data_IF_197657739162
#
_entry.id   IF_197657739162
#
_cell.length_a   1.000
_cell.length_b   1.000
_cell.length_c   1.000
_cell.angle_alpha   90.00
_cell.angle_beta   90.00
_cell.angle_gamma   90.00
#
_symmetry.space_group_name_H-M   'P 1'
#
loop_
_entity.id
_entity.type
_entity.pdbx_description
1 polymer ?
#
# COMPACT_ATOMS: atom_id res chain seq x y z
N UNK A 1 12.07 21.13 -7.32
CA UNK A 1 10.90 21.11 -8.24
C UNK A 1 10.59 20.24 -6.71
N UNK A 2 9.28 19.77 -6.75
CA UNK A 2 7.95 19.19 -5.56
C UNK A 2 7.94 18.12 -6.15
N UNK A 3 8.54 17.45 -4.37
CA UNK A 3 7.97 15.60 -4.48
C UNK A 3 6.64 15.07 -5.16
N UNK A 4 6.15 14.30 -5.92
CA UNK A 4 5.39 13.98 -6.36
C UNK A 4 4.49 12.92 -4.99
N UNK A 5 3.66 13.42 -4.57
CA UNK A 5 2.90 12.98 -3.78
C UNK A 5 1.71 11.58 -4.50
N UNK A 6 0.94 10.96 -4.29
CA UNK A 6 0.96 9.80 -4.82
C UNK A 6 -0.38 9.94 -3.21
N UNK A 7 -1.75 10.00 -3.93
CA UNK A 7 -2.95 10.26 -3.31
C UNK A 7 -4.04 8.87 -3.69
N UNK A 8 -4.51 8.60 -2.56
CA UNK A 8 -5.65 7.25 -2.86
C UNK A 8 -6.18 7.05 -1.54
N UNK A 9 -7.10 5.88 -1.47
CA UNK A 9 -7.40 5.15 -0.59
C UNK A 9 -7.54 4.00 -0.85
N UNK A 10 -7.47 3.24 0.67
CA UNK A 10 -7.51 2.04 1.10
C UNK A 10 -8.59 1.18 1.83
N UNK A 11 -9.05 0.13 1.14
CA UNK A 11 -10.60 -0.57 1.09
C UNK A 11 -10.45 -1.96 1.47
N UNK A 12 -10.65 -2.57 3.54
CA UNK A 12 -10.64 -3.53 3.16
C UNK A 12 -11.75 -4.87 2.80
N UNK A 13 -11.73 -5.62 1.89
CA UNK A 13 -12.74 -6.31 0.96
C UNK A 13 -13.52 -7.17 1.56
N UNK A 14 -12.54 -7.49 2.89
CA UNK A 14 -13.42 -8.65 3.94
C UNK A 14 -14.21 -8.11 5.09
N UNK A 15 -14.01 -6.90 5.19
CA UNK A 15 -14.40 -6.73 6.18
C UNK A 15 -13.68 -5.25 7.02
N UNK A 16 -14.32 -4.40 7.76
CA UNK A 16 -12.88 -3.83 8.22
C UNK A 16 -12.29 -4.41 9.30
N UNK A 17 -11.10 -4.21 9.74
CA UNK A 17 -10.67 -5.10 10.94
C UNK A 17 -11.00 -5.00 11.98
N UNK A 18 -11.10 -5.96 13.05
CA UNK A 18 -11.95 -6.16 14.12
C UNK A 18 -10.47 -5.51 15.46
N UNK A 19 -9.56 -5.51 14.91
CA UNK A 19 -8.23 -4.75 15.96
C UNK A 19 -8.15 -3.35 15.26
N UNK A 20 -7.17 -2.78 15.92
CA UNK A 20 -6.24 -2.28 15.54
C UNK A 20 -5.05 -2.87 15.00
N UNK A 21 -5.13 -1.62 13.57
CA UNK A 21 -3.85 -2.38 12.56
C UNK A 21 -2.99 -1.84 11.79
N UNK A 22 -1.69 -2.04 11.74
CA UNK A 22 -1.04 -1.46 11.12
C UNK A 22 -0.48 -1.46 9.69
N UNK A 23 -0.83 -0.20 8.86
CA UNK A 23 -0.70 -0.68 7.37
C UNK A 23 0.52 -0.25 6.81
N UNK A 24 1.37 -0.74 5.72
CA UNK A 24 2.34 -0.02 5.31
C UNK A 24 1.94 0.30 3.74
N UNK A 25 1.58 1.45 3.14
CA UNK A 25 1.74 1.40 1.80
C UNK A 25 3.24 1.70 1.08
N UNK A 26 3.21 1.05 -0.12
CA UNK A 26 4.73 1.39 -0.79
C UNK A 26 4.88 1.28 -2.58
N UNK A 27 5.58 1.72 -2.58
CA UNK A 27 5.76 2.52 -4.13
C UNK A 27 7.12 1.25 -4.31
N UNK A 28 6.51 0.37 -5.18
CA UNK A 28 7.81 -0.75 -5.74
C UNK A 28 8.23 -0.44 -7.16
N UNK A 29 9.65 -0.02 -7.58
CA UNK A 29 9.79 -0.52 -8.41
C UNK A 29 9.84 -1.82 -8.78
N UNK A 30 9.38 -2.23 -10.28
CA UNK A 30 9.20 -3.69 -10.64
C UNK A 30 9.33 -3.84 -11.91
N UNK A 31 10.02 -2.94 -12.28
CA UNK A 31 10.98 -3.12 -13.98
C UNK A 31 11.87 -4.27 -14.52
N UNK A 32 12.32 -5.35 -13.46
CA UNK A 32 12.80 -6.52 -13.55
C UNK A 32 11.95 -7.41 -12.55
N UNK A 33 11.65 -8.67 -13.79
CA UNK A 33 10.48 -9.64 -13.06
C UNK A 33 11.61 -10.71 -12.82
N UNK A 34 12.99 -10.97 -12.42
CA UNK A 34 13.44 -12.11 -12.45
C UNK A 34 14.61 -11.05 -10.82
N UNK A 35 14.03 -10.07 -10.81
CA UNK A 35 14.78 -9.51 -9.12
C UNK A 35 13.78 -9.23 -8.14
N UNK A 36 14.64 -9.40 -6.44
CA UNK A 36 13.68 -8.72 -6.10
C UNK A 36 13.12 -7.22 -6.51
N UNK A 37 11.83 -6.90 -6.25
CA UNK A 37 11.37 -5.08 -6.22
C UNK A 37 11.77 -4.29 -5.12
N UNK A 38 12.37 -3.55 -5.45
CA UNK A 38 13.16 -2.18 -4.90
C UNK A 38 12.27 -0.88 -4.85
N UNK A 39 12.12 -0.64 -2.88
CA UNK A 39 10.80 -0.16 -2.14
C UNK A 39 11.64 1.54 -2.50
N UNK A 40 10.74 2.28 -3.38
CA UNK A 40 11.11 3.46 -4.01
C UNK A 40 10.48 4.58 -3.09
N UNK A 41 9.64 4.26 -2.14
CA UNK A 41 9.12 5.16 -1.22
C UNK A 41 7.44 4.25 -0.11
N UNK A 42 7.55 4.47 1.06
CA UNK A 42 6.68 4.19 2.32
C UNK A 42 6.04 4.65 3.11
N UNK A 43 5.20 4.67 3.27
CA UNK A 43 4.20 4.91 4.68
C UNK A 43 3.77 4.23 5.10
N UNK A 44 3.29 4.68 6.25
CA UNK A 44 3.13 3.85 7.60
C UNK A 44 1.48 4.75 8.23
N UNK A 45 0.74 3.56 8.05
CA UNK A 45 -0.65 4.21 9.01
C UNK A 45 -1.00 3.48 9.63
N UNK A 46 -1.64 3.86 11.13
CA UNK A 46 -2.65 2.43 11.99
C UNK A 46 -3.98 2.96 12.16
N UNK A 47 -4.77 1.99 11.86
CA UNK A 47 -5.90 1.96 11.87
C UNK A 47 -6.80 1.91 13.30
N UNK A 48 -7.69 2.59 13.62
CA UNK A 48 -8.07 1.81 15.17
C UNK A 48 -9.81 1.07 14.67
N UNK A 49 -9.96 0.00 15.50
CA UNK A 49 -11.44 -0.58 15.16
C UNK A 49 -12.29 0.49 14.53
N UNK A 50 -13.57 -0.12 14.07
CA UNK A 50 -14.52 1.39 13.65
C UNK A 50 -14.00 2.71 13.16
N UNK A 51 -13.03 2.87 12.61
CA UNK A 51 -12.38 4.01 11.31
C UNK A 51 -13.55 3.53 10.33
N UNK A 52 -13.59 4.72 9.70
CA UNK A 52 -14.45 4.95 8.87
C UNK A 52 -13.56 4.82 7.51
N UNK A 53 -14.29 4.16 6.55
CA UNK A 53 -13.54 3.36 4.90
C UNK A 53 -14.39 4.08 4.18
N UNK A 54 -13.64 4.27 2.77
CA UNK A 54 -12.19 4.14 2.63
C UNK A 54 -11.24 4.69 3.49
N UNK A 55 -10.09 4.32 3.82
CA UNK A 55 -8.86 4.86 4.53
C UNK A 55 -8.00 6.06 3.32
N UNK A 56 -7.96 7.11 3.69
CA UNK A 56 -7.46 7.96 2.65
C UNK A 56 -5.78 7.63 2.93
N UNK A 57 -4.94 7.44 2.05
CA UNK A 57 -3.60 7.76 2.42
C UNK A 57 -2.74 8.76 1.47
N UNK A 58 -1.46 9.42 1.77
CA UNK A 58 -0.81 10.39 0.76
C UNK A 58 0.61 9.22 1.08
N UNK A 59 1.04 9.29 -0.47
CA UNK A 59 2.76 8.57 -0.49
C UNK A 59 3.37 10.00 -1.04
N UNK A 60 4.62 10.07 -0.40
CA UNK A 60 5.24 11.20 -0.59
C UNK A 60 6.08 10.45 -1.45
N UNK A 61 6.47 10.44 -2.66
CA UNK A 61 8.07 10.10 -3.67
C UNK A 61 8.99 10.69 -3.39
N UNK A 62 10.27 10.50 -3.24
CA UNK A 62 11.62 11.50 -3.87
C UNK A 62 11.81 11.68 -5.35
N UNK A 63 11.71 13.10 -5.64
CA UNK A 63 11.86 13.39 -7.24
C UNK A 63 12.67 12.53 -7.81
N UNK A 64 13.80 12.62 -7.17
CA UNK A 64 15.33 11.73 -7.64
C UNK A 64 15.05 9.97 -7.85
N UNK A 65 13.93 9.49 -7.01
CA UNK A 65 14.05 8.53 -7.19
C UNK A 65 12.67 7.63 -8.35
N UNK A 66 12.34 8.69 -9.14
CA UNK A 66 11.11 8.01 -10.26
C UNK A 66 11.80 8.24 -11.40
N UNK A 67 12.44 7.49 -12.78
CA UNK A 67 12.18 7.56 -13.77
C UNK A 67 11.42 6.98 -14.65
N UNK A 68 11.13 7.68 -15.91
CA UNK A 68 10.06 7.88 -16.55
C UNK A 68 10.04 6.16 -17.40
N UNK A 69 11.03 5.60 -17.29
CA UNK A 69 11.55 4.31 -18.44
C UNK A 69 10.94 2.83 -17.59
N UNK A 70 10.71 3.23 -16.48
CA UNK A 70 10.77 2.15 -15.64
C UNK A 70 9.16 1.63 -15.22
N UNK A 71 9.01 0.56 -14.45
CA UNK A 71 7.83 0.20 -14.44
C UNK A 71 7.15 0.46 -12.38
N UNK A 72 6.32 1.18 -12.05
CA UNK A 72 6.56 1.12 -11.00
C UNK A 72 4.71 0.29 -10.49
N UNK A 73 4.81 -0.46 -8.96
CA UNK A 73 3.53 -0.84 -8.49
C UNK A 73 3.06 -0.29 -7.37
N UNK A 74 2.07 -0.10 -6.98
CA UNK A 74 1.59 -0.21 -5.45
C UNK A 74 0.90 -1.21 -4.96
N UNK A 75 1.50 -1.20 -3.62
CA UNK A 75 1.17 -2.32 -2.45
C UNK A 75 0.74 -2.24 -1.11
N UNK A 76 -0.04 -2.54 -0.88
CA UNK A 76 0.14 -2.00 0.45
C UNK A 76 -0.28 -3.60 1.73
N UNK A 77 0.18 -3.45 2.63
CA UNK A 77 0.13 -4.94 3.77
C UNK A 77 -0.58 -3.81 5.40
N UNK A 78 -1.03 -4.84 5.87
CA UNK A 78 -1.47 -4.47 7.13
C UNK A 78 -1.46 -5.64 7.76
N UNK A 79 -1.12 -5.40 9.49
CA UNK A 79 -1.18 -6.93 10.14
C UNK A 79 -1.89 -5.94 11.80
N UNK A 80 -2.51 -7.01 12.49
CA UNK A 80 -2.88 -6.77 13.30
C UNK A 80 -1.94 -6.47 14.93
N UNK A 81 -2.27 -5.23 15.76
CA UNK A 81 -1.89 -5.18 16.77
C UNK A 81 -2.11 -5.57 17.99
N UNK A 82 -1.96 -5.31 18.99
CA UNK A 82 -0.54 -6.34 19.08
C UNK A 82 -0.69 -7.68 17.92
N UNK A 83 1.04 -7.90 17.71
CA UNK A 83 1.07 -8.96 16.55
C UNK A 83 0.67 -10.68 17.10
N UNK A 84 -0.45 -11.17 17.15
CA UNK A 84 -0.60 -12.31 17.30
C UNK A 84 0.25 -13.51 16.70
N UNK A 85 0.70 -14.57 16.50
CA UNK A 85 1.08 -15.46 15.93
C UNK A 85 0.34 -16.16 14.87
N UNK A 86 -1.02 -16.10 15.23
CA UNK A 86 -2.22 -17.00 14.21
C UNK A 86 -3.20 -15.58 13.43
N UNK A 87 -2.62 -14.67 13.78
CA UNK A 87 -3.35 -13.24 13.14
C UNK A 87 -3.24 -13.13 11.66
N UNK A 88 -4.78 -13.03 11.03
CA UNK A 88 -4.70 -12.98 9.78
C UNK A 88 -4.09 -11.86 9.36
N UNK A 89 -3.49 -11.79 8.22
CA UNK A 89 -2.71 -10.63 7.70
C UNK A 89 -3.32 -10.13 7.01
N UNK A 90 -3.02 -8.73 6.09
CA UNK A 90 -4.24 -8.20 5.04
C UNK A 90 -2.94 -7.52 3.98
N UNK A 91 -3.50 -7.63 2.84
CA UNK A 91 -2.48 -6.87 1.51
C UNK A 91 -3.60 -6.99 -0.16
N UNK A 92 -3.03 -6.54 -0.26
CA UNK A 92 -3.39 -5.79 -2.19
C UNK A 92 -3.07 -7.24 -2.82
N UNK A 93 -4.13 -8.14 -3.36
CA UNK A 93 -3.95 -8.96 -4.28
C UNK A 93 -3.72 -8.71 -6.20
N UNK A 94 -4.27 -7.38 -6.02
CA UNK A 94 -4.39 -6.88 -7.39
C UNK A 94 -3.51 -6.20 -7.91
N UNK A 95 -2.69 -5.93 -8.74
CA UNK A 95 -1.37 -5.39 -9.48
C UNK A 95 -1.83 -3.42 -9.45
N UNK A 96 -1.67 -2.40 -8.51
CA UNK A 96 -2.02 -1.35 -9.06
C UNK A 96 -0.56 -0.21 -9.79
N UNK A 97 -0.74 -0.48 -11.05
CA UNK A 97 0.43 0.33 -11.47
C UNK A 97 0.39 1.69 -11.52
N UNK A 98 1.95 2.47 -11.11
CA UNK A 98 1.71 3.91 -11.26
C UNK A 98 2.98 4.11 -12.31
N UNK A 99 2.20 5.42 -12.41
CA UNK A 99 3.28 5.87 -13.57
C UNK A 99 3.60 7.62 -12.86
N UNK A 100 5.04 7.97 -13.83
CA UNK A 100 5.01 9.29 -12.78
C UNK A 100 3.91 10.29 -13.79
N UNK A 101 3.48 11.42 -13.05
CA UNK A 101 2.80 12.64 -13.61
C UNK A 101 1.36 11.63 -13.75
N UNK A 102 1.13 10.53 -13.05
CA UNK A 102 -0.06 10.21 -13.07
C UNK A 102 -1.25 10.99 -12.10
N UNK A 103 -2.59 11.27 -12.02
CA UNK A 103 -3.60 12.23 -11.64
C UNK A 103 -4.56 11.03 -10.99
N UNK A 104 -4.68 9.95 -11.32
CA UNK A 104 -5.58 9.10 -11.22
C UNK A 104 -5.14 8.88 -9.49
N UNK A 105 -6.46 8.91 -8.62
CA UNK A 105 -6.16 8.30 -6.99
C UNK A 105 -6.39 7.22 -7.84
N UNK A 106 -5.59 6.58 -6.18
CA UNK A 106 -5.92 5.02 -6.48
C UNK A 106 -6.56 4.24 -5.15
N UNK A 107 -7.19 3.36 -5.72
CA UNK A 107 -7.87 2.39 -4.58
C UNK A 107 -7.40 1.30 -4.43
N UNK A 108 -6.15 1.23 -3.52
CA UNK A 108 -5.63 -0.43 -2.76
C UNK A 108 -6.63 -0.68 -2.12
N UNK A 109 -7.07 -2.09 -2.68
CA UNK A 109 -7.92 -3.19 -2.10
C UNK A 109 -7.22 -4.33 -1.54
N UNK A 110 -7.50 -4.45 0.03
CA UNK A 110 -6.70 -5.14 1.27
C UNK A 110 -7.61 -6.62 1.19
N UNK A 111 -7.29 -7.51 0.84
CA UNK A 111 -7.81 -9.24 1.51
C UNK A 111 -6.59 -9.18 2.38
N UNK A 112 -7.71 -10.15 3.34
CA UNK A 112 -7.32 -10.93 4.64
C UNK A 112 -6.66 -12.48 3.68
N UNK A 113 -5.34 -12.60 4.19
CA UNK A 113 -4.90 -13.80 4.58
C UNK A 113 -4.92 -14.92 5.61
N UNK A 114 -5.69 -15.62 5.32
CA UNK A 114 -5.63 -16.62 6.96
C UNK A 114 -4.41 -17.21 7.01
N UNK A 115 -3.70 -17.97 8.20
CA UNK A 115 -2.85 -18.65 7.97
C UNK A 115 -3.84 -19.82 8.53
N UNK A 116 -3.89 -21.05 7.10
CA UNK A 116 -3.99 -22.12 7.52
C UNK A 116 -2.97 -23.22 8.48
#
# INVERSE_FOLDING_TARGET
>A
MSSPDINGSIDFVDGPPSRPVDISVRLEDTTMLDAPSIVMAETHYRLEPGSTQPVAFVLSVPDEAVEERRQYTLSARAGYLPAGADDASFGTVLSYPWRLGSKTPQRLRLHSFDRD
#
